data_IF_789897494487
#
_entry.id   IF_789897494487
#
_cell.length_a   1.000
_cell.length_b   1.000
_cell.length_c   1.000
_cell.angle_alpha   90.00
_cell.angle_beta   90.00
_cell.angle_gamma   90.00
#
_symmetry.space_group_name_H-M   'P 1'
#
loop_
_entity.id
_entity.type
_entity.pdbx_description
1 polymer ?
#
# COMPACT_ATOMS: atom_id res chain seq x y z
N UNK A 1 -1.83 10.55 -14.34
CA UNK A 1 -2.54 9.91 -12.85
C UNK A 1 -1.69 9.13 -12.33
N UNK A 2 -2.28 9.62 -10.96
CA UNK A 2 -1.13 8.44 -9.99
C UNK A 2 -1.62 6.39 -10.58
N UNK A 3 -0.84 5.89 -10.51
CA UNK A 3 -0.39 4.46 -10.28
C UNK A 3 -0.90 3.66 -8.90
N UNK A 4 -1.42 2.96 -8.71
CA UNK A 4 -1.74 2.33 -7.55
C UNK A 4 -1.59 1.30 -7.06
N UNK A 5 -1.42 -0.01 -6.64
CA UNK A 5 -1.35 -1.28 -6.34
C UNK A 5 -1.92 -1.25 -4.95
N UNK A 6 -2.42 -2.26 -4.37
CA UNK A 6 -3.14 -2.28 -3.37
C UNK A 6 -2.97 -3.61 -2.94
N UNK A 7 -2.28 -4.17 -1.81
CA UNK A 7 -1.85 -5.51 -1.35
C UNK A 7 -2.70 -5.54 0.42
N UNK A 8 -3.81 -6.54 -0.04
CA UNK A 8 -4.87 -6.57 1.05
C UNK A 8 -5.45 -8.19 1.08
N UNK A 9 -5.30 -9.16 2.13
CA UNK A 9 -5.98 -10.56 1.75
C UNK A 9 -7.82 -10.32 1.47
N UNK A 10 -8.33 -9.16 2.16
CA UNK A 10 -9.80 -9.10 2.02
C UNK A 10 -10.36 -8.24 0.54
N UNK A 11 -11.21 -9.68 -0.07
CA UNK A 11 -11.41 -9.06 -1.49
C UNK A 11 -12.31 -8.12 -1.12
N UNK A 12 -13.66 -7.93 -0.28
CA UNK A 12 -14.60 -7.30 -0.53
C UNK A 12 -13.90 -5.65 0.10
N UNK A 13 -12.64 -5.35 0.67
CA UNK A 13 -12.02 -4.52 0.83
C UNK A 13 -11.21 -3.77 -0.32
N UNK A 14 -10.92 -4.57 -1.31
CA UNK A 14 -10.23 -4.62 -2.53
C UNK A 14 -11.24 -3.99 -3.00
N UNK A 15 -11.90 -4.66 -3.42
CA UNK A 15 -13.15 -3.81 -4.26
C UNK A 15 -13.89 -2.60 -3.97
N UNK A 16 -14.05 -2.14 -2.98
CA UNK A 16 -14.28 -1.28 -2.35
C UNK A 16 -13.08 -0.13 -2.30
N UNK A 17 -11.93 -0.68 -2.34
CA UNK A 17 -10.87 0.69 -1.89
C UNK A 17 -10.78 1.09 -4.10
N UNK A 18 -10.75 0.06 -4.34
CA UNK A 18 -10.52 -0.20 -6.18
C UNK A 18 -11.80 1.35 -6.38
N UNK A 19 -12.51 0.89 -5.89
CA UNK A 19 -13.94 1.46 -6.69
C UNK A 19 -14.10 3.34 -6.17
N UNK A 20 -13.48 3.16 -4.91
CA UNK A 20 -12.86 4.70 -4.08
C UNK A 20 -12.16 5.36 -5.45
N UNK A 21 -10.82 5.05 -4.96
CA UNK A 21 -9.84 5.49 -5.36
C UNK A 21 -10.10 5.92 -7.06
N UNK A 22 -10.64 5.00 -7.67
CA UNK A 22 -10.83 5.60 -8.76
C UNK A 22 -12.03 6.38 -9.20
N UNK A 23 -12.94 6.53 -8.40
CA UNK A 23 -13.41 7.97 -8.57
C UNK A 23 -12.97 9.01 -7.96
N UNK A 24 -11.65 9.01 -7.19
CA UNK A 24 -11.08 10.20 -6.85
C UNK A 24 -10.07 10.23 -7.62
N UNK A 25 -9.95 9.71 -8.89
CA UNK A 25 -8.51 10.26 -9.97
C UNK A 25 -7.30 9.24 -9.93
N UNK A 26 -7.43 8.03 -9.27
CA UNK A 26 -6.20 7.23 -9.13
C UNK A 26 -6.68 6.13 -9.68
N UNK A 27 -5.66 5.86 -10.69
CA UNK A 27 -5.54 4.56 -11.09
C UNK A 27 -5.33 2.96 -10.55
N UNK A 28 -6.39 2.52 -9.96
CA UNK A 28 -5.83 0.88 -9.34
C UNK A 28 -5.60 -0.25 -10.19
N UNK A 29 -4.18 -0.08 -10.59
CA UNK A 29 -3.40 -0.81 -11.87
C UNK A 29 -3.24 -2.73 -11.22
N UNK A 30 -4.02 -2.62 -10.34
CA UNK A 30 -3.43 -3.95 -9.52
C UNK A 30 -3.69 -4.64 -8.06
N UNK A 31 -3.64 -5.56 -7.83
CA UNK A 31 -4.61 -5.57 -6.90
C UNK A 31 -3.43 -7.05 -5.86
N UNK A 32 -3.32 -7.64 -4.89
CA UNK A 32 -2.53 -8.87 -4.98
C UNK A 32 -3.07 -8.98 -2.99
N UNK A 33 -2.96 -10.34 -2.66
CA UNK A 33 -3.56 -10.59 -1.65
C UNK A 33 -2.09 -11.83 -0.74
N UNK A 34 -0.98 -11.78 -1.71
CA UNK A 34 0.21 -12.15 -1.33
C UNK A 34 1.64 -11.29 -1.11
N UNK A 35 2.41 -11.61 -0.53
CA UNK A 35 3.41 -10.93 -0.57
C UNK A 35 4.32 -11.15 -1.73
N UNK A 36 4.13 -12.46 -1.98
CA UNK A 36 4.91 -13.21 -3.37
C UNK A 36 4.13 -12.82 -5.01
N UNK A 37 2.83 -12.31 -4.76
CA UNK A 37 1.95 -11.52 -5.73
C UNK A 37 2.27 -9.94 -5.85
N UNK A 38 2.40 -9.47 -4.52
CA UNK A 38 2.80 -8.04 -4.27
C UNK A 38 4.16 -7.67 -5.08
N UNK A 39 5.07 -8.81 -4.75
CA UNK A 39 6.48 -8.54 -5.46
C UNK A 39 6.45 -8.53 -6.84
N UNK A 40 5.85 -9.77 -7.34
CA UNK A 40 5.36 -10.04 -8.94
C UNK A 40 4.80 -8.55 -9.48
N UNK A 41 3.99 -8.55 -9.24
CA UNK A 41 2.99 -7.32 -9.58
C UNK A 41 3.88 -5.64 -9.76
N UNK A 42 4.24 -5.53 -8.74
CA UNK A 42 5.17 -4.71 -8.48
C UNK A 42 6.11 -4.24 -9.59
N UNK A 43 7.16 -5.25 -9.76
CA UNK A 43 7.99 -5.69 -10.68
C UNK A 43 7.78 -5.60 -12.00
N UNK A 44 5.99 -6.08 -12.57
CA UNK A 44 5.85 -6.03 -13.77
C UNK A 44 5.02 -4.52 -13.78
N UNK A 45 4.13 -4.15 -12.89
CA UNK A 45 3.68 -3.02 -13.18
C UNK A 45 3.84 -1.65 -12.66
N UNK A 46 5.08 -1.82 -11.73
CA UNK A 46 5.82 -0.33 -11.69
C UNK A 46 4.66 1.01 -10.90
N UNK A 47 3.47 0.10 -10.08
CA UNK A 47 2.86 1.29 -9.48
C UNK A 47 3.72 2.66 -9.07
N UNK A 48 3.13 3.46 -8.63
CA UNK A 48 3.46 4.97 -8.37
C UNK A 48 3.40 4.97 -7.06
N UNK A 49 2.73 3.94 -6.30
CA UNK A 49 2.68 3.70 -4.81
C UNK A 49 2.16 2.31 -4.25
N UNK A 50 2.10 1.62 -3.39
CA UNK A 50 1.68 0.81 -3.31
C UNK A 50 1.03 0.98 -1.75
N UNK A 51 0.17 0.27 -1.48
CA UNK A 51 -0.95 0.59 -0.47
C UNK A 51 -0.46 -1.08 0.23
N UNK A 52 -0.01 -1.58 1.42
CA UNK A 52 0.09 -2.60 2.40
C UNK A 52 -0.15 -3.03 3.29
N UNK A 53 -1.57 -4.03 3.69
CA UNK A 53 -1.99 -4.26 4.92
C UNK A 53 -1.15 -4.42 5.95
N UNK A 54 -1.00 -4.25 6.71
CA UNK A 54 -0.05 -4.85 7.98
C UNK A 54 -0.59 -6.34 8.33
N UNK A 55 -1.82 -6.60 8.13
CA UNK A 55 -2.07 -7.81 8.37
C UNK A 55 -2.73 -8.45 6.87
N UNK A 56 -1.89 -9.50 6.57
CA UNK A 56 -2.45 -10.16 5.55
C UNK A 56 -2.23 -11.87 5.69
N UNK A 57 -3.55 -11.47 7.10
CA UNK A 57 -3.93 -13.51 7.12
C UNK A 57 -2.16 -13.84 7.84
N UNK A 58 -2.11 -14.98 7.32
CA UNK A 58 -0.51 -15.79 7.60
C UNK A 58 0.44 -15.01 7.28
N UNK A 59 0.38 -13.78 6.83
CA UNK A 59 1.41 -12.41 6.77
C UNK A 59 1.61 -11.72 7.07
N UNK A 60 2.88 -10.80 7.57
CA UNK A 60 2.83 -9.32 8.54
C UNK A 60 3.27 -9.08 7.07
N UNK A 61 2.26 -7.67 6.81
CA UNK A 61 2.59 -6.52 6.25
C UNK A 61 3.29 -5.74 6.29
N UNK A 62 4.69 -5.74 7.28
CA UNK A 62 5.84 -4.93 7.29
C UNK A 62 7.03 -6.15 7.31
N UNK A 63 7.07 -7.28 7.02
CA UNK A 63 7.77 -8.38 6.38
C UNK A 63 7.83 -8.14 4.72
N UNK A 64 6.03 -7.75 4.04
CA UNK A 64 6.09 -7.51 2.62
C UNK A 64 6.57 -6.36 2.18
N UNK A 65 6.43 -5.03 2.88
CA UNK A 65 7.07 -3.94 2.72
C UNK A 65 8.69 -4.37 3.10
N UNK A 66 9.37 -4.95 3.78
CA UNK A 66 10.32 -5.30 3.75
C UNK A 66 11.49 -5.79 2.93
N UNK A 67 9.99 -6.79 2.12
CA UNK A 67 10.48 -7.58 0.87
C UNK A 67 10.29 -7.01 -0.49
N UNK A 68 9.69 -6.19 -0.62
CA UNK A 68 9.08 -5.01 -1.38
C UNK A 68 10.10 -4.09 -1.81
N UNK A 69 11.10 -3.94 -0.83
CA UNK A 69 11.75 -2.85 -0.67
C UNK A 69 13.35 -3.54 -1.08
N UNK A 70 13.34 -4.58 -0.91
CA UNK A 70 14.28 -5.32 -1.27
C UNK A 70 14.58 -6.00 -3.29
N UNK A 71 13.71 -6.42 -2.88
CA UNK A 71 13.45 -6.93 -4.37
C UNK A 71 12.79 -5.67 -5.28
N UNK A 72 13.44 -4.74 -5.39
CA UNK A 72 12.68 -3.54 -6.12
C UNK A 72 13.86 -3.51 -7.05
N UNK A 73 14.89 -4.22 -7.65
CA UNK A 73 15.68 -4.16 -8.63
C UNK A 73 16.47 -2.46 -9.27
N UNK A 74 16.79 -1.95 -7.47
CA UNK A 74 17.36 -0.47 -7.42
C UNK A 74 16.42 0.67 -7.55
N UNK A 75 14.90 0.12 -7.99
CA UNK A 75 13.55 1.39 -8.03
C UNK A 75 13.05 1.24 -6.78
N UNK A 76 13.05 2.96 -6.53
CA UNK A 76 12.58 3.12 -5.09
C UNK A 76 11.24 3.19 -5.20
N UNK A 77 10.20 2.94 -4.83
CA UNK A 77 8.93 2.85 -5.01
C UNK A 77 8.17 3.21 -3.49
N UNK A 78 7.29 4.26 -3.48
CA UNK A 78 7.10 4.92 -2.43
C UNK A 78 5.86 3.55 -1.69
N UNK A 79 5.62 3.13 -0.41
CA UNK A 79 4.85 2.41 0.03
C UNK A 79 3.90 2.39 1.48
N UNK A 80 2.85 3.05 1.68
CA UNK A 80 1.74 3.41 2.38
C UNK A 80 1.32 2.18 3.18
N UNK A 81 1.56 2.32 4.36
CA UNK A 81 0.91 0.61 5.33
C UNK A 81 -0.38 1.08 5.58
N UNK A 82 -1.27 0.19 5.47
CA UNK A 82 -2.88 0.76 5.60
C UNK A 82 -3.36 -0.20 6.89
N UNK A 83 -4.14 -0.29 7.54
CA UNK A 83 -4.76 -1.32 8.78
C UNK A 83 -6.20 -0.64 9.04
N UNK A 84 -6.71 -1.63 9.58
CA UNK A 84 -7.62 -0.92 10.53
C UNK A 84 -7.75 -0.79 12.10
N UNK A 85 -6.31 -1.17 12.57
CA UNK A 85 -5.97 -0.53 13.73
C UNK A 85 -5.39 0.73 13.82
N UNK A 86 -5.33 1.34 15.14
CA UNK A 86 -4.77 3.05 14.55
C UNK A 86 -3.19 2.52 14.88
N UNK A 87 -2.66 3.73 14.32
CA UNK A 87 -0.89 4.25 14.08
C UNK A 87 -0.54 3.47 15.50
N UNK A 88 -1.02 4.38 16.34
CA UNK A 88 0.02 4.24 17.64
C UNK A 88 0.02 3.01 18.19
N UNK A 89 -1.13 1.67 17.57
CA UNK A 89 -0.73 0.63 17.86
C UNK A 89 0.46 0.06 17.49
N UNK A 90 0.86 0.40 16.62
CA UNK A 90 2.11 0.17 15.60
C UNK A 90 2.94 0.80 15.06
N UNK A 91 3.45 2.11 16.15
CA UNK A 91 4.26 3.15 15.88
C UNK A 91 5.45 2.60 15.76
N UNK A 92 6.33 1.92 16.81
CA UNK A 92 7.77 1.42 16.68
C UNK A 92 7.71 0.45 15.06
N UNK A 93 6.94 -0.12 15.13
CA UNK A 93 6.95 -0.97 13.75
C UNK A 93 7.29 -0.11 12.14
N UNK A 94 5.86 0.89 12.45
CA UNK A 94 5.53 1.48 11.07
C UNK A 94 7.12 2.56 11.31
N UNK A 95 7.56 2.75 11.91
CA UNK A 95 8.53 3.86 12.05
C UNK A 95 9.67 2.60 11.55
N UNK A 96 9.72 1.74 11.84
CA UNK A 96 11.04 1.01 11.21
C UNK A 96 11.11 0.34 10.29
N UNK A 97 9.77 0.63 9.29
CA UNK A 97 9.47 0.16 7.90
C UNK A 97 10.20 1.13 7.07
N UNK A 98 10.42 0.30 5.97
CA UNK A 98 10.69 1.00 4.62
C UNK A 98 9.62 1.79 4.44
N UNK A 99 8.19 1.70 4.65
CA UNK A 99 7.21 3.04 3.98
C UNK A 99 7.22 4.16 4.19
N UNK A 100 6.56 4.93 3.86
CA UNK A 100 6.62 6.60 3.63
C UNK A 100 5.69 7.30 4.89
N UNK A 101 4.60 6.28 5.11
CA UNK A 101 3.47 6.50 6.23
C UNK A 101 2.66 5.80 6.10
N UNK A 102 1.14 5.43 6.60
CA UNK A 102 0.54 4.66 7.29
C UNK A 102 -0.93 5.67 6.95
N UNK A 103 -2.00 4.79 6.64
CA UNK A 103 -3.27 4.98 6.61
C UNK A 103 -4.05 4.12 7.30
N UNK A 104 -5.24 4.71 8.08
CA UNK A 104 -6.31 4.06 8.43
C UNK A 104 -6.56 3.51 7.52
N UNK A 105 -7.46 2.24 7.39
CA UNK A 105 -8.44 2.43 6.06
C UNK A 105 -9.73 2.70 6.14
N UNK A 106 -10.06 3.28 7.55
CA UNK A 106 -11.19 4.76 7.42
C UNK A 106 -11.01 5.59 6.72
N UNK A 107 -9.58 5.73 7.22
CA UNK A 107 -9.24 7.59 6.51
C UNK A 107 -8.86 7.33 4.80
N UNK A 108 -8.27 6.38 4.15
CA UNK A 108 -7.82 5.89 3.09
C UNK A 108 -9.32 7.24 2.21
N UNK A 109 -8.24 7.75 1.36
CA UNK A 109 -8.99 8.83 0.26
C UNK A 109 -7.34 8.65 -1.19
N UNK A 110 -7.93 9.43 -2.01
CA UNK A 110 -7.02 9.78 -2.91
C UNK A 110 -5.88 11.07 -2.58
N UNK A 111 -6.72 12.13 -1.60
CA UNK A 111 -6.45 13.26 -0.85
C UNK A 111 -4.93 12.82 -0.04
N UNK A 112 -5.41 11.64 0.96
CA UNK A 112 -5.16 11.18 2.07
C UNK A 112 -3.63 10.57 1.15
N UNK A 113 -3.53 9.85 -0.13
CA UNK A 113 -2.38 9.20 -0.48
C UNK A 113 -1.37 10.45 -0.83
N UNK A 114 -2.35 11.47 -1.70
CA UNK A 114 -1.35 12.20 -2.04
C UNK A 114 -0.28 13.37 -1.04
N UNK A 115 -1.21 13.19 -0.25
CA UNK A 115 -0.77 13.84 1.58
C UNK A 115 0.29 13.31 2.29
N UNK A 116 0.32 12.09 1.77
CA UNK A 116 1.09 10.93 2.17
C UNK A 116 2.41 11.19 1.33
N UNK A 117 2.39 10.76 0.32
CA UNK A 117 3.40 11.08 -0.60
C UNK A 117 4.09 12.42 -0.79
N UNK A 118 3.48 13.50 -0.18
CA UNK A 118 4.44 14.89 -0.46
C UNK A 118 4.17 15.31 -1.89
N UNK A 119 3.14 15.04 -2.51
CA UNK A 119 3.02 15.50 -3.70
C UNK A 119 2.65 16.71 -4.06
N UNK A 120 3.10 17.94 -4.03
CA UNK A 120 2.76 19.27 -4.50
C UNK A 120 1.47 18.94 -5.50
N UNK A 121 0.59 19.39 -5.25
CA UNK A 121 -0.86 19.88 -5.52
C UNK A 121 -1.39 18.69 -6.98
#
# INVERSE_FOLDING_TARGET
MLRCLIVDDSQHFLDAARGLLECQGIAVVGVASTGTEAVRQVNELRPDVTLVDIDLGGESGFEVARRLQRDANGARRPMILISTHSEQDYADLIAASPAVGFLAKSALSGDAIRNVLGAPG
#
